data_IF_235210907417
#
_entry.id   IF_235210907417
#
_cell.length_a   1.000
_cell.length_b   1.000
_cell.length_c   1.000
_cell.angle_alpha   90.00
_cell.angle_beta   90.00
_cell.angle_gamma   90.00
#
_symmetry.space_group_name_H-M   'P 1'
#
loop_
_entity.id
_entity.type
_entity.pdbx_description
1 polymer ?
#
# COMPACT_ATOMS: atom_id res chain seq x y z
N UNK A 1 -60.23 -5.36 33.50
CA UNK A 1 -60.48 -4.58 32.60
C UNK A 1 -59.61 -4.22 31.25
N UNK A 2 -60.24 -4.95 30.66
CA UNK A 2 -59.01 -4.84 29.31
C UNK A 2 -59.24 -3.72 28.17
N UNK A 3 -58.27 -3.05 27.97
CA UNK A 3 -58.13 -1.47 26.84
C UNK A 3 -58.16 -2.70 25.38
N UNK A 4 -59.60 -2.00 24.83
CA UNK A 4 -59.91 -2.04 23.54
C UNK A 4 -58.92 -1.62 22.53
N UNK A 5 -58.41 -2.48 21.37
CA UNK A 5 -58.88 -2.71 20.23
C UNK A 5 -58.72 -1.61 19.32
N UNK A 6 -57.50 -1.74 18.12
CA UNK A 6 -57.93 -1.19 17.20
C UNK A 6 -57.63 -1.79 15.77
N UNK A 7 -58.49 -1.56 14.75
CA UNK A 7 -59.04 -2.10 13.93
C UNK A 7 -57.64 -1.59 12.74
N UNK A 8 -57.11 -2.61 11.38
CA UNK A 8 -57.27 -2.56 10.15
C UNK A 8 -58.00 -1.47 9.52
N UNK A 9 -57.84 -0.62 8.61
CA UNK A 9 -58.37 -0.25 7.07
C UNK A 9 -56.95 0.19 6.54
N UNK A 10 -56.09 -0.11 5.60
CA UNK A 10 -56.70 0.38 3.90
C UNK A 10 -55.56 1.05 3.55
N UNK A 11 -55.01 0.98 2.52
CA UNK A 11 -55.28 0.86 1.01
C UNK A 11 -55.77 2.51 0.07
N UNK A 12 -54.51 2.93 -0.32
CA UNK A 12 -54.52 3.87 -1.22
C UNK A 12 -53.45 4.02 -1.99
N UNK A 13 -53.59 3.41 -3.58
CA UNK A 13 -54.19 4.60 -4.58
C UNK A 13 -53.01 5.95 -4.67
N UNK A 14 -52.19 5.50 -5.22
CA UNK A 14 -51.37 6.63 -6.25
C UNK A 14 -52.06 7.66 -7.42
N UNK A 15 -52.17 9.06 -7.48
CA UNK A 15 -53.07 9.93 -8.60
C UNK A 15 -51.62 9.83 -9.62
N UNK A 16 -52.35 9.75 -10.72
CA UNK A 16 -51.65 9.85 -12.19
C UNK A 16 -52.40 11.32 -12.54
N UNK A 17 -51.57 11.92 -13.35
CA UNK A 17 -51.33 13.46 -14.61
C UNK A 17 -51.61 14.83 -14.07
N UNK A 18 -50.90 15.63 -14.12
CA UNK A 18 -50.57 16.00 -15.73
C UNK A 18 -49.63 17.12 -15.88
N UNK A 19 -48.90 17.54 -16.91
CA UNK A 19 -49.08 17.18 -18.13
C UNK A 19 -47.66 18.73 -18.56
N UNK A 20 -47.22 17.93 -19.60
CA UNK A 20 -46.22 18.75 -19.98
C UNK A 20 -46.12 18.72 -21.98
N UNK A 21 -46.60 19.51 -22.51
CA UNK A 21 -46.59 19.49 -23.91
C UNK A 21 -45.16 20.28 -24.38
N UNK A 22 -45.14 19.93 -25.90
CA UNK A 22 -43.77 20.44 -26.53
C UNK A 22 -43.25 21.16 -27.01
N UNK A 23 -41.78 21.85 -26.64
CA UNK A 23 -41.18 23.19 -27.77
C UNK A 23 -40.37 22.48 -28.70
N UNK A 24 -41.29 22.81 -29.64
CA UNK A 24 -40.68 22.92 -31.09
C UNK A 24 -39.73 24.34 -31.16
N UNK A 25 -38.49 23.56 -31.90
CA UNK A 25 -37.27 24.88 -32.44
C UNK A 25 -36.28 24.65 -33.81
N UNK A 26 -37.24 24.61 -34.63
CA UNK A 26 -36.74 24.34 -36.29
C UNK A 26 -35.06 24.18 -36.50
N UNK A 27 -35.27 23.18 -37.72
CA UNK A 27 -33.99 22.77 -38.44
C UNK A 27 -33.72 23.32 -39.33
N UNK A 28 -32.48 23.27 -40.24
CA UNK A 28 -32.18 23.19 -41.64
C UNK A 28 -30.95 22.82 -41.62
N UNK A 29 -30.60 21.32 -42.31
CA UNK A 29 -30.45 20.68 -43.71
C UNK A 29 -28.84 20.79 -44.01
N UNK A 30 -28.39 20.15 -44.71
CA UNK A 30 -28.54 19.11 -44.96
C UNK A 30 -27.06 17.81 -45.49
N UNK A 31 -27.40 16.53 -45.84
CA UNK A 31 -26.41 15.96 -46.94
C UNK A 31 -25.08 14.85 -46.55
N UNK A 32 -25.19 13.79 -46.47
CA UNK A 32 -24.69 12.25 -46.51
C UNK A 32 -23.33 12.81 -47.24
N UNK A 33 -22.27 12.17 -47.04
CA UNK A 33 -21.57 11.41 -47.71
C UNK A 33 -20.13 10.67 -46.66
N UNK A 34 -19.73 9.99 -46.37
CA UNK A 34 -19.61 8.54 -47.11
C UNK A 34 -18.15 8.30 -47.50
N UNK A 35 -17.01 8.19 -46.69
CA UNK A 35 -16.13 7.74 -47.00
C UNK A 35 -15.26 6.70 -45.65
N UNK A 36 -15.14 5.20 -46.04
CA UNK A 36 -14.47 4.64 -45.77
C UNK A 36 -13.23 5.02 -46.01
N UNK A 37 -12.07 4.20 -44.68
CA UNK A 37 -10.45 3.94 -44.86
C UNK A 37 -10.43 2.65 -45.29
N UNK A 38 -9.10 2.44 -46.10
CA UNK A 38 -9.49 0.97 -46.74
C UNK A 38 -8.06 0.25 -46.19
N UNK A 39 -8.13 -1.08 -45.59
CA UNK A 39 -6.70 -1.73 -46.02
C UNK A 39 -6.13 -1.97 -47.32
N UNK A 40 -4.91 -2.13 -47.53
CA UNK A 40 -4.41 -2.97 -48.01
C UNK A 40 -2.94 -3.33 -47.82
N UNK A 41 -2.60 -4.94 -47.99
CA UNK A 41 -1.11 -5.34 -48.37
C UNK A 41 -0.05 -4.93 -49.31
N UNK A 42 1.08 -5.19 -48.56
CA UNK A 42 2.08 -5.36 -49.89
C UNK A 42 3.22 -4.99 -50.05
N UNK A 43 4.27 -6.20 -49.57
CA UNK A 43 5.68 -6.04 -49.12
C UNK A 43 6.54 -6.03 -50.43
N UNK A 44 7.80 -4.92 -49.84
CA UNK A 44 8.35 -5.17 -51.31
C UNK A 44 10.22 -5.28 -49.81
N UNK A 45 10.86 -5.98 -50.77
CA UNK A 45 12.42 -6.47 -50.10
C UNK A 45 13.25 -5.04 -50.83
N UNK A 46 14.51 -5.25 -50.64
CA UNK A 46 15.65 -4.74 -51.07
C UNK A 46 16.73 -3.92 -50.08
N UNK A 47 17.21 -4.73 -49.55
CA UNK A 47 18.82 -4.44 -49.95
C UNK A 47 19.56 -3.76 -48.59
N UNK A 48 20.36 -3.93 -47.83
CA UNK A 48 22.06 -4.84 -47.74
C UNK A 48 22.72 -3.31 -47.81
N UNK A 49 23.62 -3.72 -46.25
CA UNK A 49 24.36 -2.41 -45.95
C UNK A 49 25.18 -2.81 -44.52
N UNK A 50 25.52 -3.64 -44.49
CA UNK A 50 26.65 -4.60 -43.63
C UNK A 50 27.17 -2.94 -42.52
N UNK A 51 27.23 -2.87 -41.49
CA UNK A 51 28.41 -2.23 -40.69
C UNK A 51 28.61 -3.32 -39.77
N UNK A 52 30.53 -2.91 -40.05
CA UNK A 52 31.13 -3.71 -39.30
C UNK A 52 31.49 -3.88 -37.62
N UNK A 53 31.48 -4.71 -36.98
CA UNK A 53 31.21 -4.88 -35.97
C UNK A 53 33.05 -4.71 -35.33
N UNK A 54 33.26 -3.59 -34.80
CA UNK A 54 34.72 -3.48 -34.47
C UNK A 54 34.29 -3.77 -32.77
N UNK A 55 34.67 -5.12 -31.76
CA UNK A 55 34.91 -4.64 -30.95
C UNK A 55 35.83 -4.06 -30.03
N UNK A 56 35.18 -3.65 -29.39
CA UNK A 56 36.23 -3.19 -28.07
C UNK A 56 35.85 -3.61 -26.99
N UNK A 57 36.63 -4.87 -26.08
CA UNK A 57 36.81 -5.52 -24.97
C UNK A 57 37.49 -4.46 -24.13
N UNK A 58 36.76 -3.84 -23.72
CA UNK A 58 36.90 -3.19 -22.11
C UNK A 58 36.55 -4.10 -20.75
N UNK A 59 37.95 -4.59 -20.04
CA UNK A 59 37.16 -5.50 -18.76
C UNK A 59 36.67 -4.54 -17.84
N UNK A 60 35.11 -4.12 -18.13
CA UNK A 60 34.42 -3.79 -16.77
C UNK A 60 33.80 -4.69 -16.09
N UNK A 61 33.83 -4.57 -14.77
CA UNK A 61 32.94 -5.10 -13.94
C UNK A 61 31.71 -5.01 -14.33
N UNK A 62 31.24 -5.81 -14.58
CA UNK A 62 29.59 -6.27 -15.03
C UNK A 62 28.98 -5.95 -14.22
N UNK A 63 28.54 -4.25 -14.39
CA UNK A 63 27.32 -3.94 -14.04
C UNK A 63 25.97 -4.64 -13.94
N UNK A 64 25.65 -5.34 -13.07
CA UNK A 64 24.50 -6.63 -13.14
C UNK A 64 23.47 -5.33 -13.83
N UNK A 65 21.93 -5.93 -14.40
CA UNK A 65 21.30 -5.45 -14.79
C UNK A 65 20.34 -5.40 -13.26
N UNK A 66 19.43 -4.18 -13.35
CA UNK A 66 18.66 -4.51 -11.71
C UNK A 66 17.31 -5.41 -12.09
N UNK A 67 17.21 -6.58 -12.99
CA UNK A 67 16.47 -7.41 -13.45
C UNK A 67 17.10 -8.46 -12.38
N UNK A 68 18.46 -8.83 -13.40
CA UNK A 68 19.20 -9.81 -12.58
C UNK A 68 19.36 -9.75 -10.94
N UNK A 69 19.72 -8.69 -10.57
CA UNK A 69 19.64 -7.99 -9.32
C UNK A 69 18.17 -8.80 -8.03
N UNK A 70 16.82 -8.74 -9.06
CA UNK A 70 15.37 -8.97 -8.57
C UNK A 70 15.74 -10.63 -8.02
N UNK A 71 16.29 -11.33 -9.60
CA UNK A 71 16.36 -12.76 -9.80
C UNK A 71 16.67 -13.17 -8.96
N UNK A 72 18.25 -12.53 -8.28
CA UNK A 72 19.19 -13.09 -7.37
C UNK A 72 18.38 -12.92 -6.01
N UNK A 73 17.98 -11.70 -5.22
CA UNK A 73 17.32 -11.11 -4.03
C UNK A 73 16.39 -12.38 -3.59
N UNK A 74 15.67 -12.24 -4.82
CA UNK A 74 14.06 -13.37 -4.30
C UNK A 74 14.53 -15.09 -4.74
N UNK A 75 15.50 -15.34 -4.96
CA UNK A 75 15.78 -16.70 -5.11
C UNK A 75 15.28 -17.36 -5.97
N UNK A 76 14.84 -16.31 -7.17
CA UNK A 76 13.91 -17.03 -8.26
C UNK A 76 14.60 -18.13 -9.24
N UNK A 77 16.23 -17.76 -9.53
CA UNK A 77 16.74 -19.32 -9.83
C UNK A 77 16.23 -20.34 -9.24
N UNK A 78 16.16 -20.77 -8.07
CA UNK A 78 15.61 -21.69 -7.92
C UNK A 78 14.17 -22.26 -7.53
N UNK A 79 13.47 -21.73 -9.04
CA UNK A 79 12.19 -22.25 -9.27
C UNK A 79 12.22 -23.27 -9.95
N UNK A 80 11.32 -24.21 -9.35
CA UNK A 80 10.96 -25.50 -9.99
C UNK A 80 10.09 -26.14 -10.97
N UNK A 81 9.32 -24.89 -10.79
CA UNK A 81 8.40 -24.46 -11.73
C UNK A 81 6.93 -25.59 -11.68
N UNK A 82 6.95 -25.92 -10.39
CA UNK A 82 5.66 -26.70 -9.70
C UNK A 82 4.34 -26.35 -9.42
N UNK A 83 4.36 -25.00 -9.52
CA UNK A 83 2.56 -24.30 -9.92
C UNK A 83 2.15 -23.72 -8.67
N UNK A 84 2.79 -24.55 -7.03
CA UNK A 84 2.11 -24.26 -5.90
C UNK A 84 1.67 -22.71 -5.52
N UNK A 85 2.59 -22.01 -6.38
CA UNK A 85 2.58 -20.57 -6.03
C UNK A 85 1.09 -19.88 -6.53
N UNK A 86 0.99 -20.37 -7.74
CA UNK A 86 -0.23 -20.23 -8.91
C UNK A 86 -1.27 -20.64 -8.50
N UNK A 87 -2.02 -21.98 -8.01
CA UNK A 87 -2.97 -22.37 -7.15
C UNK A 87 -2.98 -22.00 -6.14
N UNK A 88 -2.26 -21.22 -5.31
CA UNK A 88 -2.94 -20.61 -4.06
C UNK A 88 -3.02 -19.26 -4.65
N UNK A 89 -2.68 -18.62 -5.83
CA UNK A 89 -2.91 -16.91 -6.29
C UNK A 89 -4.22 -16.61 -5.80
N UNK A 90 -4.77 -15.72 -5.46
CA UNK A 90 -6.13 -15.40 -5.04
C UNK A 90 -6.76 -14.61 -6.45
N UNK A 91 -5.58 -13.68 -7.38
CA UNK A 91 -5.38 -13.39 -8.52
C UNK A 91 -5.23 -14.34 -9.47
N UNK A 92 -4.61 -15.43 -9.70
CA UNK A 92 -4.62 -16.45 -10.73
C UNK A 92 -5.90 -17.03 -10.50
N UNK A 93 -6.65 -17.39 -9.27
CA UNK A 93 -8.10 -17.85 -9.27
C UNK A 93 -9.45 -16.64 -9.52
N UNK A 94 -9.26 -16.07 -10.41
CA UNK A 94 -10.17 -14.91 -11.03
C UNK A 94 -9.22 -14.78 -12.67
N UNK A 95 -8.43 -14.38 -12.97
CA UNK A 95 -7.67 -13.99 -14.15
C UNK A 95 -6.55 -15.04 -14.29
N UNK A 96 -6.99 -16.44 -15.22
CA UNK A 96 -5.93 -17.46 -15.88
C UNK A 96 -4.95 -16.48 -16.11
N UNK A 97 -4.77 -15.94 -16.82
CA UNK A 97 -3.65 -14.78 -17.56
C UNK A 97 -2.35 -15.02 -16.58
N UNK A 98 -2.99 -14.69 -14.99
CA UNK A 98 -2.05 -14.18 -14.00
C UNK A 98 -1.22 -15.62 -13.45
N UNK A 99 0.12 -15.82 -13.52
CA UNK A 99 0.74 -17.26 -12.98
C UNK A 99 1.87 -16.79 -12.62
N UNK A 100 1.75 -16.66 -10.68
CA UNK A 100 3.44 -16.21 -10.13
C UNK A 100 4.74 -17.52 -10.75
N UNK A 101 4.18 -18.39 -11.05
CA UNK A 101 5.02 -19.59 -11.43
C UNK A 101 5.85 -19.03 -13.00
N UNK A 102 4.56 -18.46 -14.03
CA UNK A 102 4.98 -18.10 -15.55
C UNK A 102 5.81 -16.57 -15.53
N UNK A 103 5.33 -15.79 -14.37
CA UNK A 103 6.40 -14.65 -14.25
C UNK A 103 7.49 -14.94 -14.11
N UNK A 104 7.90 -15.80 -12.97
CA UNK A 104 9.24 -16.49 -12.58
C UNK A 104 9.91 -16.91 -13.76
N UNK A 105 9.25 -17.87 -14.68
CA UNK A 105 9.99 -18.11 -15.85
C UNK A 105 10.35 -17.63 -16.97
N UNK A 106 9.17 -16.86 -17.23
CA UNK A 106 9.83 -15.48 -18.49
C UNK A 106 11.03 -15.07 -18.31
N UNK A 107 11.04 -14.17 -16.50
CA UNK A 107 12.06 -13.47 -16.35
C UNK A 107 13.21 -14.24 -16.49
N UNK A 108 13.32 -15.64 -15.76
CA UNK A 108 14.47 -15.89 -16.05
C UNK A 108 15.35 -16.81 -17.52
N UNK A 109 13.74 -16.71 -18.47
CA UNK A 109 14.49 -16.88 -19.92
C UNK A 109 15.03 -15.88 -20.57
N UNK A 110 14.87 -14.43 -19.98
CA UNK A 110 15.06 -13.46 -20.20
C UNK A 110 13.92 -12.80 -21.56
N UNK A 111 13.10 -13.17 -21.24
CA UNK A 111 11.64 -12.83 -21.93
C UNK A 111 10.65 -11.93 -21.27
N UNK A 112 11.28 -11.77 -20.10
CA UNK A 112 10.14 -10.33 -19.27
C UNK A 112 10.43 -8.66 -19.30
N UNK A 113 11.25 -8.69 -20.68
CA UNK A 113 10.26 -6.87 -21.08
C UNK A 113 9.14 -7.06 -21.16
N UNK A 114 8.79 -8.06 -21.72
CA UNK A 114 7.23 -7.50 -21.99
C UNK A 114 6.22 -7.26 -20.39
N UNK A 115 6.82 -7.70 -19.45
CA UNK A 115 6.28 -7.71 -18.36
C UNK A 115 6.11 -6.76 -17.36
N UNK A 116 7.19 -5.43 -17.59
CA UNK A 116 7.41 -4.77 -16.92
C UNK A 116 6.84 -3.21 -17.30
N UNK A 117 6.14 -3.63 -18.81
CA UNK A 117 4.76 -2.85 -19.65
C UNK A 117 3.70 -3.49 -18.79
N UNK A 118 3.38 -4.89 -18.32
CA UNK A 118 2.48 -5.34 -17.69
C UNK A 118 1.27 -4.87 -16.70
N UNK A 119 -0.11 -4.60 -16.96
CA UNK A 119 -1.12 -4.67 -16.18
C UNK A 119 -0.96 -5.79 -15.05
N UNK A 120 -0.60 -7.28 -15.61
CA UNK A 120 -0.56 -7.95 -14.51
C UNK A 120 0.60 -8.02 -13.10
N UNK A 121 2.11 -7.22 -13.45
CA UNK A 121 3.14 -6.74 -12.81
C UNK A 121 1.73 -6.19 -11.05
N UNK A 122 1.56 -5.08 -11.56
CA UNK A 122 0.66 -4.24 -11.21
C UNK A 122 -1.06 -5.04 -10.00
N UNK A 123 -1.24 -6.40 -10.71
CA UNK A 123 -2.23 -7.02 -10.31
C UNK A 123 -1.97 -7.82 -8.63
N UNK A 124 -0.86 -7.96 -8.70
CA UNK A 124 -0.07 -8.55 -7.44
C UNK A 124 -0.38 -7.90 -6.24
N UNK A 125 -1.04 -8.96 -5.29
CA UNK A 125 -1.46 -7.96 -4.15
C UNK A 125 0.01 -8.31 -2.83
N UNK A 126 0.96 -8.56 -3.48
CA UNK A 126 1.84 -8.73 -2.58
C UNK A 126 1.56 -10.05 -1.13
N UNK A 127 0.82 -10.04 -1.04
CA UNK A 127 0.32 -11.18 0.11
C UNK A 127 1.05 -12.31 0.69
N UNK A 128 2.00 -12.40 -0.13
CA UNK A 128 3.32 -13.65 0.57
C UNK A 128 2.63 -14.90 0.22
N UNK A 129 1.29 -14.99 -0.09
CA UNK A 129 1.13 -16.90 -0.08
C UNK A 129 1.67 -17.59 -0.51
N UNK A 130 1.64 -17.14 -2.33
CA UNK A 130 3.22 -18.02 -2.42
C UNK A 130 4.40 -18.11 -2.18
N UNK A 131 4.44 -17.21 -1.34
CA UNK A 131 6.43 -17.26 -0.94
C UNK A 131 5.98 -18.39 0.41
N UNK A 132 5.41 -18.50 1.57
CA UNK A 132 4.92 -19.64 2.16
C UNK A 132 4.92 -20.71 1.75
N UNK A 133 4.27 -21.25 0.36
CA UNK A 133 3.89 -22.69 0.10
C UNK A 133 5.02 -23.05 -0.83
N UNK A 134 6.14 -21.79 -1.37
CA UNK A 134 7.12 -22.43 -1.97
C UNK A 134 8.17 -23.40 -1.54
N UNK A 135 8.58 -24.46 -2.38
CA UNK A 135 9.70 -25.62 -1.71
C UNK A 135 10.71 -24.90 -1.75
N UNK A 136 11.36 -24.03 -2.73
CA UNK A 136 12.36 -23.71 -2.46
C UNK A 136 12.63 -22.27 -2.15
N UNK A 137 11.83 -21.51 -1.12
CA UNK A 137 11.82 -20.17 -0.90
C UNK A 137 11.93 -19.06 -1.79
N UNK A 138 11.26 -19.18 -2.71
CA UNK A 138 11.14 -18.12 -3.82
C UNK A 138 10.91 -16.87 -2.90
N UNK A 139 11.32 -15.61 -2.93
CA UNK A 139 10.93 -14.75 -2.09
C UNK A 139 9.42 -13.94 -3.03
N UNK A 140 8.76 -14.43 -3.70
CA UNK A 140 7.80 -13.59 -5.29
C UNK A 140 7.33 -12.76 -5.12
N UNK A 141 6.87 -12.03 -3.98
CA UNK A 141 6.54 -10.69 -3.18
C UNK A 141 7.44 -9.46 -3.79
N UNK A 142 8.78 -10.04 -3.06
CA UNK A 142 10.09 -9.59 -2.63
C UNK A 142 10.41 -8.84 -4.56
N UNK A 143 10.19 -10.10 -5.28
CA UNK A 143 10.55 -10.25 -6.22
C UNK A 143 9.73 -9.36 -7.16
N UNK A 144 8.40 -9.67 -7.18
CA UNK A 144 7.41 -8.33 -7.81
C UNK A 144 8.01 -7.15 -7.52
N UNK A 145 8.39 -6.48 -5.91
CA UNK A 145 8.49 -5.71 -5.58
C UNK A 145 9.62 -4.59 -6.08
N UNK A 146 10.65 -5.56 -6.39
CA UNK A 146 11.78 -5.00 -7.37
C UNK A 146 11.46 -4.79 -8.96
N UNK A 147 10.82 -5.59 -9.31
CA UNK A 147 10.07 -5.47 -10.59
C UNK A 147 9.29 -4.24 -10.83
N UNK A 148 8.53 -3.68 -10.15
CA UNK A 148 7.75 -2.68 -9.98
C UNK A 148 8.94 -1.29 -9.73
N UNK A 149 9.91 -1.25 -9.06
CA UNK A 149 11.04 -0.38 -8.96
C UNK A 149 11.56 -0.27 -10.44
N UNK A 150 11.82 -1.53 -11.15
CA UNK A 150 12.18 -0.79 -12.76
C UNK A 150 11.17 -0.75 -13.09
N UNK A 151 9.77 -1.09 -13.38
CA UNK A 151 8.73 -1.05 -14.00
C UNK A 151 8.99 0.33 -13.80
N UNK A 152 8.86 1.42 -12.90
CA UNK A 152 8.56 3.05 -12.81
C UNK A 152 10.00 3.65 -12.91
N UNK A 153 11.02 2.97 -13.27
CA UNK A 153 11.97 3.77 -13.58
C UNK A 153 12.22 3.90 -15.30
N UNK A 154 11.51 3.09 -15.68
CA UNK A 154 11.04 2.63 -17.45
C UNK A 154 9.96 3.62 -17.93
N UNK A 155 9.18 4.32 -16.67
CA UNK A 155 7.91 5.35 -17.17
C UNK A 155 6.37 4.86 -17.05
N UNK A 156 6.52 3.59 -16.19
CA UNK A 156 5.20 2.42 -16.48
C UNK A 156 4.55 2.59 -14.72
N UNK A 157 3.35 2.53 -14.88
CA UNK A 157 2.89 2.89 -13.74
C UNK A 157 1.57 1.56 -13.37
N UNK A 158 1.20 0.95 -12.65
CA UNK A 158 -0.19 0.80 -12.09
C UNK A 158 -0.99 1.68 -11.79
N UNK A 159 -2.44 1.16 -12.81
CA UNK A 159 -3.77 1.26 -12.60
C UNK A 159 -3.74 1.28 -10.27
N UNK A 160 -3.88 1.66 -9.87
CA UNK A 160 -3.44 1.74 -8.09
C UNK A 160 -4.97 1.36 -7.82
N UNK A 161 -4.89 1.25 -6.68
CA UNK A 161 -6.18 0.66 -6.18
C UNK A 161 -6.66 1.95 -4.81
N UNK A 162 -8.07 2.58 -5.33
CA UNK A 162 -8.73 3.80 -4.91
C UNK A 162 -7.91 5.04 -5.81
N UNK A 163 -7.68 4.70 -7.08
CA UNK A 163 -7.55 5.74 -8.16
C UNK A 163 -6.13 6.67 -7.39
N UNK A 164 -5.38 5.81 -7.02
CA UNK A 164 -4.26 6.22 -6.36
C UNK A 164 -4.05 8.09 -5.49
N UNK A 165 -5.41 8.08 -4.48
CA UNK A 165 -5.37 9.21 -3.63
C UNK A 165 -4.36 8.82 -2.39
N UNK A 166 -4.27 7.69 -1.75
CA UNK A 166 -3.19 7.74 -1.01
C UNK A 166 -1.80 7.86 -1.29
N UNK A 167 -1.65 7.21 -2.50
CA UNK A 167 -0.16 7.31 -3.41
C UNK A 167 -0.27 9.09 -3.61
N UNK A 168 -1.01 10.10 -4.09
CA UNK A 168 -0.89 11.17 -4.19
C UNK A 168 -0.52 11.93 -2.80
N UNK A 169 -1.48 11.49 -1.88
CA UNK A 169 -1.57 12.29 -0.81
C UNK A 169 0.03 12.36 -0.33
N UNK A 170 0.32 10.42 -0.25
CA UNK A 170 2.11 10.28 0.53
C UNK A 170 2.84 11.40 -0.31
N UNK A 171 2.82 11.15 -1.51
CA UNK A 171 3.61 12.21 -2.44
C UNK A 171 3.48 13.73 -2.06
N UNK A 172 2.26 14.17 -1.63
CA UNK A 172 2.42 15.81 -0.92
C UNK A 172 3.29 15.47 0.14
N UNK A 173 3.20 14.38 0.98
CA UNK A 173 4.14 14.61 2.33
C UNK A 173 5.23 14.47 2.29
N UNK A 174 6.07 14.49 0.83
CA UNK A 174 7.11 14.64 0.52
C UNK A 174 7.88 15.84 0.50
N UNK A 175 7.30 16.68 1.05
CA UNK A 175 7.11 18.24 0.43
C UNK A 175 7.52 18.98 1.65
N UNK A 176 9.42 19.18 2.14
CA UNK A 176 9.49 19.46 3.50
C UNK A 176 8.97 20.44 4.09
N UNK A 177 8.52 21.50 3.63
CA UNK A 177 7.76 22.94 4.13
C UNK A 177 6.35 22.57 4.28
N UNK A 178 5.83 21.12 3.88
CA UNK A 178 4.36 20.99 4.29
C UNK A 178 4.40 21.07 6.20
N UNK A 179 3.50 21.66 6.72
CA UNK A 179 3.64 21.36 8.08
C UNK A 179 1.50 21.02 7.87
N UNK A 180 1.42 20.24 8.77
CA UNK A 180 0.52 19.49 9.44
C UNK A 180 0.11 19.68 10.99
N UNK A 181 -1.02 19.89 11.49
CA UNK A 181 -1.27 19.47 12.24
C UNK A 181 -2.56 18.79 12.63
N UNK A 182 -2.60 17.09 12.92
CA UNK A 182 -3.56 16.25 13.14
C UNK A 182 -3.78 15.36 14.42
N UNK A 183 -3.92 16.68 15.13
CA UNK A 183 -4.17 16.51 16.90
C UNK A 183 -6.04 16.78 16.81
N UNK A 184 -6.67 16.97 15.89
CA UNK A 184 -8.20 17.31 16.54
C UNK A 184 -8.65 16.25 16.69
N UNK A 185 -8.29 14.99 16.78
CA UNK A 185 -8.81 13.85 17.28
C UNK A 185 -8.67 13.39 18.91
N UNK A 186 -7.71 14.35 19.01
CA UNK A 186 -7.37 14.12 20.79
C UNK A 186 -8.41 14.71 21.73
N UNK A 187 -8.87 14.05 22.77
CA UNK A 187 -9.73 14.79 23.92
C UNK A 187 -9.10 14.50 24.67
N UNK A 188 -10.36 15.56 25.95
CA UNK A 188 -8.96 15.48 27.19
C UNK A 188 -9.01 14.72 27.70
N UNK A 189 -10.06 13.14 27.65
CA UNK A 189 -10.10 12.00 28.18
C UNK A 189 -8.14 11.02 27.97
N UNK A 190 -7.86 11.45 26.78
CA UNK A 190 -6.81 10.44 26.49
C UNK A 190 -5.39 11.74 27.04
N UNK A 191 -4.84 10.76 27.52
CA UNK A 191 -3.49 11.29 28.37
C UNK A 191 -1.97 11.27 27.35
N UNK A 192 -1.42 12.07 27.00
CA UNK A 192 -0.15 12.08 26.57
C UNK A 192 0.77 13.23 27.23
N UNK A 193 2.52 12.69 27.11
CA UNK A 193 2.74 13.67 27.75
C UNK A 193 4.10 13.37 26.68
N UNK A 194 4.71 14.81 26.43
CA UNK A 194 6.23 15.14 25.60
C UNK A 194 6.87 14.31 25.75
N UNK A 195 7.53 14.38 27.31
CA UNK A 195 8.45 13.68 27.78
C UNK A 195 8.66 12.25 27.95
N UNK A 196 7.69 11.64 27.31
CA UNK A 196 7.35 9.96 27.58
C UNK A 196 8.34 9.42 26.71
N UNK A 197 9.40 8.23 27.17
CA UNK A 197 10.37 7.38 26.57
C UNK A 197 9.05 6.65 25.29
N UNK A 198 8.33 6.96 25.40
CA UNK A 198 7.26 6.25 23.94
C UNK A 198 6.49 7.09 23.28
N UNK A 199 6.67 6.96 21.71
CA UNK A 199 5.85 7.58 20.60
C UNK A 199 4.78 7.00 20.15
N UNK A 200 3.68 7.16 20.09
CA UNK A 200 2.28 6.31 19.30
C UNK A 200 2.46 6.80 17.92
N UNK A 201 2.99 6.23 17.15
CA UNK A 201 3.45 6.35 15.80
C UNK A 201 1.93 6.12 14.97
N UNK A 202 1.11 7.01 14.74
CA UNK A 202 -0.44 6.78 14.38
C UNK A 202 -0.82 6.84 13.01
N UNK A 203 0.53 7.06 12.40
CA UNK A 203 0.56 6.82 10.32
C UNK A 203 -0.88 7.81 9.83
N UNK A 204 -1.05 7.15 9.19
CA UNK A 204 -2.30 7.47 7.82
C UNK A 204 -3.94 7.65 8.54
N UNK A 205 -3.81 6.54 9.19
CA UNK A 205 -5.11 6.43 10.46
C UNK A 205 -6.28 7.86 10.22
N UNK A 206 -6.09 8.42 11.17
CA UNK A 206 -6.90 9.82 10.98
C UNK A 206 -7.89 10.31 9.42
N UNK A 207 -7.09 9.66 8.60
CA UNK A 207 -8.07 10.24 7.08
C UNK A 207 -8.43 8.95 6.30
N UNK A 208 -8.49 7.74 7.50
CA UNK A 208 -9.19 6.69 6.59
C UNK A 208 -10.80 6.95 6.82
N UNK A 209 -11.07 7.80 7.70
CA UNK A 209 -12.55 8.22 8.31
C UNK A 209 -13.06 9.11 7.11
N UNK A 210 -12.22 9.56 6.14
CA UNK A 210 -12.60 10.63 5.32
C UNK A 210 -12.46 9.33 3.85
N UNK A 211 -11.53 9.43 3.57
CA UNK A 211 -11.15 8.24 2.07
C UNK A 211 -11.84 7.08 2.24
N UNK A 212 -12.48 6.48 3.28
CA UNK A 212 -13.20 5.10 3.67
C UNK A 212 -14.14 5.33 4.29
N UNK A 213 -15.18 6.40 4.20
CA UNK A 213 -16.33 6.51 4.74
C UNK A 213 -17.64 5.73 4.58
N UNK A 214 -17.24 5.49 3.09
CA UNK A 214 -18.30 4.59 2.46
C UNK A 214 -18.79 2.94 3.21
N UNK A 215 -17.34 2.88 3.54
CA UNK A 215 -17.22 1.53 4.03
C UNK A 215 -17.30 1.16 5.77
N UNK A 216 -17.33 2.59 6.40
CA UNK A 216 -17.28 2.80 7.28
C UNK A 216 -16.00 2.00 8.33
N UNK A 217 -14.42 2.61 7.83
CA UNK A 217 -13.85 2.66 8.50
C UNK A 217 -13.83 3.63 9.42
N UNK A 218 -12.93 3.30 10.95
CA UNK A 218 -13.20 4.08 12.02
C UNK A 218 -11.71 4.41 12.30
N UNK A 219 -10.60 4.92 11.58
CA UNK A 219 -9.39 5.15 11.75
C UNK A 219 -8.92 5.96 13.16
N UNK A 220 -9.91 6.81 13.34
CA UNK A 220 -9.77 7.69 14.30
C UNK A 220 -10.07 7.01 16.10
N UNK A 221 -10.79 5.93 15.49
CA UNK A 221 -11.78 5.29 16.98
C UNK A 221 -10.17 4.07 16.94
N UNK A 222 -9.55 3.43 16.26
CA UNK A 222 -8.37 2.88 16.37
C UNK A 222 -7.30 3.44 16.96
N UNK A 223 -7.08 4.86 16.58
CA UNK A 223 -6.25 5.57 16.88
C UNK A 223 -6.46 5.78 18.91
N UNK A 224 -7.58 6.51 19.24
CA UNK A 224 -8.06 6.89 20.39
C UNK A 224 -8.22 5.25 21.16
N UNK A 225 -8.57 4.25 21.02
CA UNK A 225 -8.38 3.02 21.43
C UNK A 225 -7.48 3.03 22.07
N UNK A 226 -5.98 3.19 21.14
CA UNK A 226 -5.02 3.09 21.15
C UNK A 226 -3.92 3.86 22.23
N UNK A 227 -4.49 4.66 22.30
CA UNK A 227 -3.80 5.85 23.42
C UNK A 227 -4.78 5.75 24.83
N UNK A 228 -6.13 4.86 24.84
CA UNK A 228 -6.93 4.38 26.22
C UNK A 228 -6.12 3.28 26.30
N UNK A 229 -5.69 2.20 25.84
CA UNK A 229 -5.05 0.75 26.72
C UNK A 229 -3.61 1.44 26.62
N UNK A 230 -2.82 2.16 26.30
CA UNK A 230 -1.63 2.78 26.60
C UNK A 230 -1.62 3.50 27.88
N UNK A 231 -2.89 4.39 27.93
CA UNK A 231 -2.88 4.93 29.18
C UNK A 231 -3.33 3.85 30.59
N UNK A 232 -4.07 2.86 30.30
CA UNK A 232 -4.10 2.01 31.26
C UNK A 232 -3.20 1.07 31.51
N UNK A 233 -2.21 0.94 30.51
CA UNK A 233 -0.86 0.83 31.12
C UNK A 233 0.16 1.47 32.09
N UNK A 234 -0.29 2.54 31.89
CA UNK A 234 0.24 3.41 32.64
C UNK A 234 1.42 4.46 31.22
N UNK A 235 1.28 4.49 30.38
CA UNK A 235 1.93 4.97 29.34
C UNK A 235 1.05 6.09 29.01
N UNK A 236 1.79 7.23 28.87
CA UNK A 236 1.21 8.23 28.14
C UNK A 236 2.14 8.62 27.43
N UNK A 237 1.58 8.15 26.14
CA UNK A 237 2.35 8.67 24.48
C UNK A 237 2.82 9.70 24.18
N UNK A 238 3.69 10.28 23.54
CA UNK A 238 3.88 11.14 22.91
C UNK A 238 3.20 10.77 21.48
N UNK A 239 2.44 12.27 20.85
CA UNK A 239 2.09 12.20 19.69
C UNK A 239 2.44 13.10 18.56
N UNK A 240 2.70 13.03 17.76
CA UNK A 240 3.23 14.55 17.21
C UNK A 240 2.32 14.83 15.92
N UNK A 241 2.20 16.27 16.22
CA UNK A 241 1.36 16.87 15.25
C UNK A 241 1.62 17.05 13.62
N UNK A 242 3.06 16.31 13.28
CA UNK A 242 3.36 17.07 11.34
C UNK A 242 3.68 15.20 11.45
N UNK A 243 3.44 14.62 11.97
CA UNK A 243 3.21 12.76 11.59
C UNK A 243 2.82 12.79 10.35
N UNK A 244 3.75 12.35 9.11
CA UNK A 244 3.42 11.96 7.98
C UNK A 244 2.96 10.66 8.00
N UNK A 245 2.84 9.78 6.71
CA UNK A 245 2.28 8.39 6.71
C UNK A 245 3.63 7.85 6.56
N UNK A 246 3.72 6.64 7.24
CA UNK A 246 5.52 6.03 6.85
C UNK A 246 5.68 5.89 5.33
N UNK A 247 4.90 5.88 4.62
CA UNK A 247 4.89 5.61 2.75
C UNK A 247 5.45 4.19 2.21
N UNK A 248 4.79 3.33 3.15
CA UNK A 248 3.91 1.88 2.90
C UNK A 248 3.74 1.63 1.78
N UNK A 249 3.29 2.11 1.21
CA UNK A 249 2.31 2.12 -0.39
C UNK A 249 3.16 2.39 -1.72
N UNK A 250 4.06 3.77 -1.43
CA UNK A 250 4.77 4.37 -2.62
C UNK A 250 5.90 3.05 -2.40
N UNK A 251 6.55 2.50 -1.36
CA UNK A 251 7.47 1.73 -1.36
C UNK A 251 7.18 0.18 -2.01
N UNK A 252 6.29 -0.06 -2.19
CA UNK A 252 5.28 -1.63 -2.54
C UNK A 252 5.06 -1.24 -3.94
N UNK A 253 4.89 0.01 -4.25
CA UNK A 253 4.50 0.02 -5.65
C UNK A 253 5.54 0.70 -6.53
N UNK A 254 7.20 0.53 -5.70
CA UNK A 254 8.24 1.07 -6.54
C UNK A 254 8.41 2.21 -6.88
N UNK A 255 7.46 2.89 -5.95
CA UNK A 255 8.03 4.76 -5.97
C UNK A 255 8.89 4.97 -4.92
N UNK A 256 10.29 4.97 -5.30
CA UNK A 256 11.45 4.70 -4.26
C UNK A 256 11.51 6.14 -3.65
N UNK A 257 11.22 6.68 -5.24
CA UNK A 257 11.75 8.21 -5.13
C UNK A 257 11.14 9.29 -4.61
N UNK A 258 9.81 8.97 -4.01
CA UNK A 258 9.17 9.66 -2.90
C UNK A 258 9.26 9.05 -1.45
N UNK A 259 9.27 7.69 -1.92
CA UNK A 259 9.27 6.80 -0.46
C UNK A 259 10.58 7.47 0.42
N UNK A 260 11.62 7.65 0.11
CA UNK A 260 13.00 7.82 0.78
C UNK A 260 12.81 9.32 1.50
N UNK A 261 12.67 10.34 0.50
CA UNK A 261 12.33 11.95 1.36
C UNK A 261 10.84 11.82 2.37
N UNK A 262 9.91 10.95 2.14
CA UNK A 262 9.24 11.03 3.35
C UNK A 262 9.76 10.27 4.10
N UNK A 263 11.01 8.94 4.26
CA UNK A 263 10.87 8.65 5.33
C UNK A 263 12.14 9.04 6.21
N UNK A 264 12.83 10.22 5.41
CA UNK A 264 13.77 10.87 6.06
C UNK A 264 13.23 11.83 6.63
N UNK A 265 12.30 12.55 6.00
CA UNK A 265 11.54 13.85 7.44
C UNK A 265 10.61 12.74 8.12
N UNK A 266 10.15 11.75 8.23
CA UNK A 266 10.09 10.92 9.67
C UNK A 266 10.54 10.95 10.68
N UNK A 267 12.28 9.82 10.23
CA UNK A 267 13.12 9.61 10.69
C UNK A 267 13.67 10.93 11.49
N UNK A 268 13.75 12.36 10.62
CA UNK A 268 13.94 13.21 11.77
C UNK A 268 13.32 13.64 12.62
N UNK A 269 12.04 13.73 12.53
CA UNK A 269 11.24 13.95 13.30
C UNK A 269 10.80 12.85 14.62
N UNK A 270 10.65 11.48 14.67
CA UNK A 270 11.16 10.68 15.24
C UNK A 270 12.45 10.77 15.82
N UNK A 271 13.49 11.19 15.21
CA UNK A 271 14.74 10.94 16.47
C UNK A 271 14.60 12.35 17.56
N UNK A 272 13.79 13.68 17.17
CA UNK A 272 13.75 14.99 17.62
C UNK A 272 13.16 14.27 18.94
N UNK A 273 12.23 13.19 18.97
CA UNK A 273 11.82 13.22 20.13
C UNK A 273 12.20 12.77 21.46
N UNK A 274 13.44 12.33 20.83
CA UNK A 274 14.95 11.57 22.11
C UNK A 274 13.78 10.35 22.78
N UNK A 275 12.67 9.55 22.14
CA UNK A 275 11.81 8.51 22.98
C UNK A 275 12.42 7.12 22.43
N UNK A 276 12.68 6.01 22.85
CA UNK A 276 13.58 5.09 23.08
C UNK A 276 12.42 3.87 22.17
N UNK A 277 11.01 4.15 22.31
CA UNK A 277 10.78 3.17 21.57
C UNK A 277 9.46 4.01 21.22
N UNK A 278 8.95 3.37 19.73
CA UNK A 278 7.78 3.34 18.97
C UNK A 278 6.54 2.35 19.00
N UNK A 279 5.70 2.61 18.77
CA UNK A 279 4.32 1.79 19.11
C UNK A 279 3.59 2.11 17.75
N UNK A 280 2.66 1.44 16.94
CA UNK A 280 2.08 1.75 16.14
C UNK A 280 0.98 0.58 16.30
N UNK A 281 -0.31 0.95 15.66
CA UNK A 281 -1.45 -0.20 15.66
C UNK A 281 -1.85 -1.06 13.53
N UNK A 282 -0.35 -0.11 13.07
CA UNK A 282 -0.76 -0.24 11.76
C UNK A 282 0.36 -1.63 11.54
N UNK A 283 -0.09 -2.75 10.98
CA UNK A 283 1.44 -3.97 10.32
C UNK A 283 2.56 -2.86 9.57
N UNK A 284 1.55 -2.44 8.60
CA UNK A 284 2.40 -1.87 7.34
C UNK A 284 3.58 -0.99 7.98
N UNK A 285 3.18 0.10 8.87
CA UNK A 285 4.05 0.92 9.96
C UNK A 285 4.87 0.45 10.54
N UNK A 286 4.61 -0.62 11.21
CA UNK A 286 5.82 -1.43 11.76
C UNK A 286 6.44 -2.13 11.21
N UNK A 287 6.20 -3.18 10.01
CA UNK A 287 7.14 -3.19 8.92
C UNK A 287 7.74 -1.83 7.98
N UNK A 288 7.28 -0.95 7.96
CA UNK A 288 7.92 -0.17 6.98
C UNK A 288 9.14 0.38 7.88
N UNK A 289 8.72 1.22 9.26
CA UNK A 289 9.50 1.99 10.51
C UNK A 289 11.00 0.57 10.78
N UNK A 290 10.46 -0.60 11.12
CA UNK A 290 11.60 -1.58 11.17
C UNK A 290 12.52 -2.35 10.30
N UNK A 291 11.65 -2.15 9.11
CA UNK A 291 12.82 -2.95 8.08
C UNK A 291 13.18 -2.22 6.75
N UNK A 292 11.92 -1.33 6.40
CA UNK A 292 12.20 -0.55 4.97
C UNK A 292 12.97 0.78 5.54
N UNK A 293 12.81 1.45 6.35
CA UNK A 293 13.34 2.50 7.05
C UNK A 293 15.10 2.18 6.92
N UNK A 294 15.62 1.38 7.72
CA UNK A 294 16.87 0.98 7.73
C UNK A 294 17.43 0.37 6.43
N UNK A 295 16.34 -0.20 5.22
CA UNK A 295 17.30 -0.86 4.21
C UNK A 295 17.25 0.21 2.98
N UNK A 296 16.25 1.53 3.27
CA UNK A 296 16.59 2.70 2.20
C UNK A 296 17.00 4.17 2.52
N UNK A 297 16.76 4.32 4.16
CA UNK A 297 17.24 5.60 5.00
C UNK A 297 18.38 5.15 6.20
N UNK A 298 18.32 4.72 7.03
CA UNK A 298 18.80 4.67 8.43
C UNK A 298 18.34 4.22 9.57
N UNK A 299 18.86 3.58 10.47
CA UNK A 299 17.93 2.54 11.36
C UNK A 299 17.98 4.06 12.62
N UNK A 300 16.50 4.27 13.14
CA UNK A 300 15.47 5.03 13.93
C UNK A 300 17.00 4.72 14.86
N UNK A 301 17.38 3.78 15.81
CA UNK A 301 17.81 3.55 16.98
C UNK A 301 16.75 3.55 18.03
N UNK A 302 15.54 3.16 17.73
CA UNK A 302 14.52 3.03 18.33
C UNK A 302 13.71 1.85 18.49
N UNK A 303 13.45 0.82 19.68
CA UNK A 303 12.35 0.29 19.61
C UNK A 303 10.97 0.16 18.72
N UNK A 304 10.78 -0.40 17.56
CA UNK A 304 9.68 -0.38 17.11
C UNK A 304 8.68 -1.51 17.45
N UNK A 305 7.61 -1.03 17.93
CA UNK A 305 6.61 -2.52 18.46
C UNK A 305 5.17 -2.36 17.77
N UNK A 306 4.45 -3.42 16.87
CA UNK A 306 3.29 -3.08 16.75
C UNK A 306 1.95 -3.12 18.88
N UNK A 307 1.23 -2.86 18.48
CA UNK A 307 0.47 -2.87 20.24
C UNK A 307 -0.43 -4.26 20.02
N UNK A 308 -0.28 -5.05 19.33
CA UNK A 308 -0.58 -6.61 19.79
C UNK A 308 0.71 -7.11 20.01
N UNK A 309 1.88 -6.95 19.83
CA UNK A 309 3.01 -7.62 20.37
C UNK A 309 3.19 -6.76 21.72
N UNK A 310 3.21 -5.27 21.74
CA UNK A 310 3.27 -5.06 23.22
C UNK A 310 2.48 -5.67 24.04
N UNK A 311 0.74 -5.73 23.71
CA UNK A 311 -0.23 -6.27 24.39
C UNK A 311 0.48 -7.55 24.70
N UNK A 312 0.99 -8.45 23.94
CA UNK A 312 1.53 -10.11 24.06
C UNK A 312 2.36 -10.15 25.20
N UNK A 313 3.42 -9.46 25.07
CA UNK A 313 4.52 -9.25 26.38
C UNK A 313 4.29 -9.08 27.07
N UNK A 314 3.47 -7.89 27.64
CA UNK A 314 2.91 -7.45 28.60
C UNK A 314 1.87 -8.69 29.36
N UNK A 315 2.07 -9.82 28.83
CA UNK A 315 0.74 -11.14 29.13
C UNK A 315 -0.72 -10.06 29.26
N UNK A 316 -1.19 -8.89 28.33
CA UNK A 316 -2.44 -8.42 28.67
C UNK A 316 -3.63 -9.60 28.91
N UNK A 317 -4.34 -9.21 29.88
CA UNK A 317 -5.61 -9.75 29.58
C UNK A 317 -6.77 -8.97 29.68
N UNK A 318 -7.36 -9.11 28.24
CA UNK A 318 -8.24 -8.05 28.27
C UNK A 318 -9.24 -8.23 28.70
N UNK A 319 -9.74 -9.39 30.16
CA UNK A 319 -10.88 -9.37 30.82
C UNK A 319 -10.79 -8.38 32.01
N UNK A 320 -12.35 -7.81 32.40
CA UNK A 320 -11.74 -6.64 33.12
C UNK A 320 -11.72 -6.96 34.23
N UNK A 321 -11.95 -8.05 34.75
CA UNK A 321 -11.87 -8.54 36.17
C UNK A 321 -10.45 -8.97 36.19
N UNK A 322 -9.37 -9.73 35.50
CA UNK A 322 -8.05 -9.75 35.39
C UNK A 322 -6.76 -8.78 35.19
N UNK A 323 -7.59 -7.74 34.63
CA UNK A 323 -6.11 -6.83 34.06
C UNK A 323 -5.90 -5.84 35.53
N UNK A 324 -4.49 -6.96 35.95
CA UNK A 324 -3.74 -6.39 37.15
C UNK A 324 -2.86 -4.86 36.20
N UNK A 325 -3.14 -3.51 37.00
CA UNK A 325 -2.45 -3.00 36.86
C UNK A 325 -0.67 -3.04 36.42
N UNK A 326 0.05 -3.73 35.53
CA UNK A 326 1.38 -4.33 35.39
C UNK A 326 2.23 -2.92 36.18
N UNK A 327 2.74 -3.78 36.74
CA UNK A 327 3.54 -3.22 37.31
C UNK A 327 5.00 -2.22 36.75
N UNK A 328 5.32 -1.06 37.07
CA UNK A 328 6.36 -0.34 36.57
C UNK A 328 7.35 -0.99 35.65
N UNK A 329 7.74 -0.89 34.58
CA UNK A 329 9.00 -1.71 33.82
C UNK A 329 9.86 -1.27 33.81
N UNK A 330 10.80 -2.05 35.14
CA UNK A 330 12.46 -1.26 35.08
C UNK A 330 13.06 -2.17 33.79
N UNK A 331 13.00 -1.51 32.65
CA UNK A 331 13.75 -2.32 31.67
C UNK A 331 15.29 -2.13 32.05
N UNK A 332 15.76 -3.26 32.06
CA UNK A 332 17.60 -3.73 31.86
C UNK A 332 18.14 -3.20 30.59
N UNK A 333 19.26 -2.24 31.17
CA UNK A 333 19.88 -1.74 29.56
C UNK A 333 20.47 -2.65 28.87
N UNK A 334 20.23 -2.75 27.67
CA UNK A 334 20.79 -3.92 26.44
C UNK A 334 22.18 -2.80 26.20
#
# INVERSE_FOLDING_TARGET
>A
MPLRGRKRAGGGALPAGAGAGPSAGTGGGAAATGLGVPGRRGGLRSEGGGLRETGQRSGGVKVESAIQRAIRSSRAYYCLECGKCTAVCPIALRNPEVSPRRTVEEMLLGEGDGLLSDELLWSCLTCLRCGQVCPSGVAYADFIRDLRVEARRAGQEGLCTHGQAIQAWMRMMTEPDLRQNRLDWLDEGLKTSADSDTVYFVGCLPYYDVLFRRIGAQGVEIARAVVKILNHLGIEPQILPDERCCGHDLLWEGDVAHFRPLAELNSALLRATGARRIVTACPECARTLKVDYPAYVDDLGMEVVHISQLLADLKFDARPERSRRVGSLKFEKV
#
